data_IF_701694264288
#
_entry.id   IF_701694264288
#
_cell.length_a   1.000
_cell.length_b   1.000
_cell.length_c   1.000
_cell.angle_alpha   90.00
_cell.angle_beta   90.00
_cell.angle_gamma   90.00
#
_symmetry.space_group_name_H-M   'P 1'
#
loop_
_entity.id
_entity.type
_entity.pdbx_description
1 polymer ?
#
# COMPACT_ATOMS: atom_id res chain seq x y z
N UNK A 1 10.24 18.39 10.25
CA UNK A 1 9.28 17.15 10.12
C UNK A 1 7.74 18.02 10.96
N UNK A 2 7.02 19.25 9.74
CA UNK A 2 5.68 19.30 10.48
C UNK A 2 4.77 18.02 11.07
N UNK A 3 4.54 17.89 12.20
CA UNK A 3 3.26 17.13 12.47
C UNK A 3 2.19 17.45 11.66
N UNK A 4 1.58 16.25 10.76
CA UNK A 4 -0.31 16.35 11.11
C UNK A 4 -0.60 17.11 12.29
N UNK A 5 -1.80 17.68 12.08
CA UNK A 5 -2.86 18.42 13.01
C UNK A 5 -2.75 17.55 13.97
N UNK A 6 -2.66 17.44 15.34
CA UNK A 6 -2.26 16.18 16.20
C UNK A 6 -3.87 15.75 16.98
N UNK A 7 -4.74 16.33 16.00
CA UNK A 7 -6.10 15.28 16.36
C UNK A 7 -6.72 14.91 15.38
N UNK A 8 -5.74 14.26 13.87
CA UNK A 8 -6.51 13.71 12.65
C UNK A 8 -5.63 12.60 12.76
N UNK A 9 -6.58 11.69 12.46
CA UNK A 9 -5.88 10.45 12.42
C UNK A 9 -5.06 9.82 11.43
N UNK A 10 -3.85 9.59 11.81
CA UNK A 10 -2.68 9.30 10.54
C UNK A 10 -2.85 8.58 9.26
N UNK A 11 -3.97 7.44 9.72
CA UNK A 11 -4.70 6.48 8.91
C UNK A 11 -5.52 7.51 7.75
N UNK A 12 -6.51 8.53 8.37
CA UNK A 12 -6.98 9.15 7.43
C UNK A 12 -6.19 10.40 6.73
N UNK A 13 -4.99 10.63 7.35
CA UNK A 13 -3.74 11.60 6.44
C UNK A 13 -3.72 10.40 4.90
N UNK A 14 -2.94 9.19 5.29
CA UNK A 14 -2.64 8.05 4.89
C UNK A 14 -3.36 7.83 3.97
N UNK A 15 -4.80 8.13 4.06
CA UNK A 15 -5.61 7.54 2.68
C UNK A 15 -5.86 8.41 1.74
N UNK A 16 -6.08 9.56 2.29
CA UNK A 16 -6.00 10.96 1.70
C UNK A 16 -4.90 11.22 0.87
N UNK A 17 -3.57 11.13 1.11
CA UNK A 17 -2.37 10.85 0.37
C UNK A 17 -2.47 10.33 -1.02
N UNK A 18 -2.86 8.99 -0.71
CA UNK A 18 -2.89 8.05 -1.61
C UNK A 18 -4.54 8.45 -2.63
N UNK A 19 -5.27 8.68 -2.11
CA UNK A 19 -6.38 9.17 -2.90
C UNK A 19 -6.06 10.42 -3.76
N UNK A 20 -5.04 11.41 -3.26
CA UNK A 20 -4.75 12.48 -4.22
C UNK A 20 -3.50 11.89 -4.72
N UNK A 21 -2.92 10.95 -4.93
CA UNK A 21 -1.41 10.27 -5.38
C UNK A 21 -2.63 9.52 -6.90
N UNK A 22 -3.34 9.27 -6.35
CA UNK A 22 -4.20 8.32 -7.27
C UNK A 22 -5.06 9.60 -8.09
N UNK A 23 -5.66 10.66 -7.98
CA UNK A 23 -6.06 12.02 -8.61
C UNK A 23 -5.40 12.34 -9.51
N UNK A 24 -3.76 12.57 -9.05
CA UNK A 24 -2.95 13.23 -9.89
C UNK A 24 -2.29 12.08 -11.32
N UNK A 25 -2.97 10.97 -11.35
CA UNK A 25 -3.07 10.04 -12.54
C UNK A 25 -1.58 9.90 -13.03
N UNK A 26 -0.60 9.29 -12.21
CA UNK A 26 0.59 8.95 -12.20
C UNK A 26 0.86 7.72 -13.56
N UNK A 27 1.63 7.71 -14.34
CA UNK A 27 2.40 6.67 -15.05
C UNK A 27 2.35 5.54 -13.72
N UNK A 28 3.03 5.36 -13.22
CA UNK A 28 2.93 4.26 -11.74
C UNK A 28 2.76 4.87 -10.60
N UNK A 29 2.43 4.02 -9.51
CA UNK A 29 2.15 4.31 -8.34
C UNK A 29 3.21 3.26 -7.18
N UNK A 30 3.73 3.73 -6.78
CA UNK A 30 4.71 3.12 -5.41
C UNK A 30 4.18 3.21 -3.69
N UNK A 31 3.90 2.49 -3.37
CA UNK A 31 3.17 2.88 -1.59
C UNK A 31 4.02 1.76 -1.11
N UNK A 32 4.77 2.21 0.05
CA UNK A 32 4.82 1.64 0.90
C UNK A 32 4.64 1.36 2.28
N UNK A 33 4.73 -0.09 2.80
CA UNK A 33 3.48 -0.26 4.33
C UNK A 33 2.56 0.32 3.74
N UNK A 34 1.89 -0.07 2.84
CA UNK A 34 0.38 0.22 2.75
C UNK A 34 -0.84 -0.10 3.73
N UNK A 35 -0.65 -0.79 4.19
CA UNK A 35 -1.70 -0.82 5.53
C UNK A 35 -1.23 -0.36 6.93
N UNK A 36 -0.19 0.62 6.80
CA UNK A 36 0.46 1.36 8.47
C UNK A 36 -0.72 2.04 8.47
N UNK A 37 -1.17 2.40 9.67
CA UNK A 37 -2.41 3.31 10.32
C UNK A 37 -3.74 3.17 10.07
N UNK A 38 -3.86 2.24 9.05
CA UNK A 38 -5.12 1.67 7.87
C UNK A 38 -5.84 0.92 9.11
N UNK A 39 -7.04 0.62 9.81
CA UNK A 39 -7.84 -0.15 10.30
C UNK A 39 -8.37 -1.02 9.22
N UNK A 40 -8.70 -2.54 9.08
CA UNK A 40 -8.95 -3.27 8.65
C UNK A 40 -9.85 -2.72 7.37
N UNK A 41 -10.84 -2.05 7.72
CA UNK A 41 -11.79 -1.38 6.47
C UNK A 41 -11.76 -0.38 5.89
N UNK A 42 -10.76 0.37 6.46
CA UNK A 42 -9.92 1.44 5.76
C UNK A 42 -9.31 0.99 4.73
N UNK A 43 -8.31 -0.35 4.98
CA UNK A 43 -7.41 -1.18 4.15
C UNK A 43 -8.11 -1.31 2.56
N UNK A 44 -9.40 -2.36 2.75
CA UNK A 44 -10.24 -2.99 2.56
C UNK A 44 -10.48 -1.68 0.93
N UNK A 45 -11.14 -0.66 1.84
CA UNK A 45 -11.02 0.37 0.59
C UNK A 45 -9.80 1.14 -0.02
N UNK A 46 -9.13 1.46 0.64
CA UNK A 46 -7.58 1.72 -0.02
C UNK A 46 -7.64 1.03 -1.19
N UNK A 47 -7.16 -0.49 -1.12
CA UNK A 47 -7.55 -1.75 -2.12
C UNK A 47 -8.32 -1.71 -2.75
N UNK A 48 -9.83 -1.16 -2.62
CA UNK A 48 -10.59 -1.21 -3.59
C UNK A 48 -10.13 -0.30 -5.04
N UNK A 49 -9.67 1.00 -3.98
CA UNK A 49 -8.97 2.16 -4.89
C UNK A 49 -8.72 1.66 -5.39
N UNK A 50 -7.21 1.16 -5.01
CA UNK A 50 -5.50 0.89 -6.30
C UNK A 50 -6.33 -0.08 -7.22
N UNK A 51 -7.16 -1.26 -6.67
CA UNK A 51 -7.46 -1.67 -7.66
C UNK A 51 -8.37 -1.07 -9.21
N UNK A 52 -8.60 0.13 -8.86
CA UNK A 52 -9.97 0.59 -9.81
C UNK A 52 -8.57 1.39 -10.86
N UNK A 53 -7.03 1.95 -10.25
CA UNK A 53 -6.08 2.25 -10.86
C UNK A 53 -6.16 1.53 -12.74
N UNK A 54 -5.71 2.80 -13.40
CA UNK A 54 -5.47 2.19 -14.66
C UNK A 54 -3.88 2.27 -14.82
N UNK A 55 -2.99 2.55 -14.23
CA UNK A 55 -1.91 2.10 -14.44
C UNK A 55 -1.10 0.91 -13.23
N UNK A 56 0.10 0.71 -13.83
CA UNK A 56 0.53 -0.35 -12.60
C UNK A 56 0.79 0.29 -11.26
N UNK A 57 0.27 -0.72 -9.75
CA UNK A 57 0.45 -0.07 -8.64
C UNK A 57 1.29 -1.41 -8.04
N UNK A 58 2.59 -0.69 -7.60
CA UNK A 58 3.44 -1.77 -6.81
C UNK A 58 3.33 -0.99 -5.59
N UNK A 59 2.53 -2.47 -3.80
CA UNK A 59 2.52 -2.19 -2.78
C UNK A 59 3.56 -2.78 -1.99
N UNK A 60 4.43 -2.55 -1.17
CA UNK A 60 5.11 -3.23 -0.17
C UNK A 60 4.12 -3.08 0.96
N UNK A 61 4.60 -4.63 1.67
CA UNK A 61 3.62 -4.61 2.62
C UNK A 61 4.57 -5.72 3.99
N UNK A 62 3.98 -6.31 4.99
CA UNK A 62 4.75 -7.04 6.03
C UNK A 62 3.40 -7.08 6.42
N UNK A 63 2.09 -6.90 6.15
CA UNK A 63 0.60 -7.92 6.72
C UNK A 63 0.13 -8.78 5.93
N UNK A 64 0.05 -10.08 6.39
CA UNK A 64 -0.56 -11.00 5.56
C UNK A 64 -2.09 -10.44 5.24
N UNK A 65 -2.76 -9.88 5.57
CA UNK A 65 -3.91 -9.08 5.78
C UNK A 65 -4.34 -8.73 4.03
N UNK A 66 -3.03 -8.00 3.75
CA UNK A 66 -2.78 -7.32 2.46
C UNK A 66 -3.10 -8.26 1.45
N UNK A 67 -2.00 -9.57 1.97
CA UNK A 67 -1.61 -10.65 0.74
C UNK A 67 -2.84 -11.52 0.48
N UNK A 68 -3.63 -11.63 1.73
CA UNK A 68 -5.45 -12.27 1.78
C UNK A 68 -6.14 -11.22 1.12
N UNK A 69 -5.83 -9.93 0.38
CA UNK A 69 -6.56 -8.94 -0.52
C UNK A 69 -6.48 -9.36 -1.79
N UNK A 70 -4.66 -9.26 -1.95
CA UNK A 70 -4.23 -9.39 -3.25
C UNK A 70 -4.61 -10.71 -3.98
N UNK A 71 -4.06 -11.94 -2.74
CA UNK A 71 -3.81 -13.30 -3.42
C UNK A 71 -2.71 -13.17 -3.93
N UNK A 72 -2.26 -14.59 -3.78
CA UNK A 72 -0.89 -15.37 -4.04
C UNK A 72 -0.46 -14.76 -5.53
N UNK A 73 -1.15 -14.74 -6.48
CA UNK A 73 -0.98 -14.85 -7.51
C UNK A 73 -0.83 -13.21 -8.37
N UNK A 74 -0.87 -12.44 -7.47
CA UNK A 74 -0.41 -11.25 -7.18
C UNK A 74 0.99 -10.90 -6.51
N UNK A 75 1.35 -11.61 -5.35
CA UNK A 75 2.43 -10.99 -4.53
C UNK A 75 3.60 -12.08 -4.78
N UNK A 76 4.25 -10.45 -4.69
CA UNK A 76 5.91 -11.15 -4.68
C UNK A 76 6.28 -11.27 -3.47
N UNK A 77 6.74 -12.32 -3.20
CA UNK A 77 7.84 -12.45 -1.81
C UNK A 77 9.08 -12.26 -2.05
N UNK A 78 9.47 -11.10 -0.97
CA UNK A 78 10.67 -10.57 -0.61
C UNK A 78 11.53 -11.02 0.39
N UNK A 79 12.35 -11.70 0.18
CA UNK A 79 13.38 -12.18 1.51
C UNK A 79 14.69 -11.81 1.62
N UNK A 80 15.47 -11.65 2.60
CA UNK A 80 16.70 -11.92 2.96
C UNK A 80 17.79 -12.78 2.93
N UNK A 81 18.22 -13.45 2.47
CA UNK A 81 18.90 -14.59 2.40
C UNK A 81 20.30 -14.21 2.13
N UNK A 82 21.31 -15.46 2.03
CA UNK A 82 23.16 -15.49 2.63
C UNK A 82 23.42 -14.33 1.53
N UNK A 83 23.13 -14.69 0.74
CA UNK A 83 23.85 -13.60 -0.85
C UNK A 83 23.00 -12.19 -0.94
N UNK A 84 22.26 -12.06 -0.01
CA UNK A 84 21.23 -10.50 -0.31
C UNK A 84 19.75 -11.20 -0.71
N UNK A 85 19.64 -9.68 -1.20
CA UNK A 85 17.66 -10.06 -1.45
C UNK A 85 17.19 -11.23 -2.50
N UNK A 86 16.50 -11.88 -2.36
CA UNK A 86 15.78 -12.76 -2.71
C UNK A 86 14.32 -12.54 -3.63
N UNK A 87 13.89 -12.74 -4.27
CA UNK A 87 12.31 -12.21 -4.59
C UNK A 87 11.51 -13.70 -5.76
N UNK A 88 10.15 -13.82 -4.99
CA UNK A 88 9.45 -14.96 -5.90
C UNK A 88 8.60 -14.76 -6.16
N UNK A 89 7.56 -14.94 -6.91
CA UNK A 89 6.32 -14.59 -7.19
C UNK A 89 5.68 -16.12 -8.14
#
# INVERSE_FOLDING_TARGET
MRFPPPNVPDGLIKTLAIAVAVDLNPSILLIDEVENSLHARALEYVFDMLNSVKVPVLAATHSPNVVDLAGPERTFLVTRGEDGTKVEG
#
